data_IF_543191683531
#
_entry.id   IF_543191683531
#
_cell.length_a   1.000
_cell.length_b   1.000
_cell.length_c   1.000
_cell.angle_alpha   90.00
_cell.angle_beta   90.00
_cell.angle_gamma   90.00
#
_symmetry.space_group_name_H-M   'P 1'
#
loop_
_entity.id
_entity.type
_entity.pdbx_description
1 polymer ?
#
# COMPACT_ATOMS: atom_id res chain seq x y z
N UNK A 1 15.20 22.90 1.07
CA UNK A 1 16.07 21.74 2.19
C UNK A 1 14.57 20.60 2.15
N UNK A 2 14.29 19.82 1.52
CA UNK A 2 13.51 18.55 1.66
C UNK A 2 14.47 17.99 2.73
N UNK A 3 13.77 17.95 3.85
CA UNK A 3 13.53 17.42 5.27
C UNK A 3 13.09 15.86 5.14
N UNK A 4 14.44 14.92 5.47
CA UNK A 4 13.26 13.80 5.49
C UNK A 4 12.62 13.54 6.59
N UNK A 5 11.46 13.07 6.85
CA UNK A 5 10.62 12.84 7.47
C UNK A 5 10.96 11.74 8.35
N UNK A 6 10.91 11.82 9.47
CA UNK A 6 11.19 11.36 10.94
C UNK A 6 10.37 11.25 11.56
N UNK A 7 10.25 9.84 12.41
CA UNK A 7 9.18 9.29 13.05
C UNK A 7 9.17 9.56 14.05
N UNK A 8 8.29 10.01 14.98
CA UNK A 8 9.03 10.50 16.98
C UNK A 8 8.94 9.33 16.84
N UNK A 9 10.42 9.14 18.44
CA UNK A 9 10.22 8.33 19.37
C UNK A 9 9.02 7.34 19.84
N UNK A 10 9.49 6.21 20.09
CA UNK A 10 8.10 6.06 20.68
C UNK A 10 7.78 6.73 22.42
N UNK A 11 6.77 6.25 23.09
CA UNK A 11 6.57 6.82 24.31
C UNK A 11 7.39 5.99 25.20
N UNK A 12 7.53 5.02 25.16
CA UNK A 12 8.74 4.47 25.96
C UNK A 12 9.31 3.57 24.91
N UNK A 13 10.64 3.33 25.78
CA UNK A 13 11.17 1.87 25.11
C UNK A 13 10.41 0.76 25.31
N UNK A 14 10.14 0.39 24.86
CA UNK A 14 9.39 -0.93 24.76
C UNK A 14 10.03 -2.32 25.10
N UNK A 15 11.21 -2.21 24.54
CA UNK A 15 11.85 -3.82 24.68
C UNK A 15 12.97 -3.26 26.11
N UNK A 16 12.65 -2.27 26.84
CA UNK A 16 13.21 -2.36 28.52
C UNK A 16 11.96 -2.53 29.45
N UNK A 17 10.68 -2.16 29.00
CA UNK A 17 9.43 -2.76 29.69
C UNK A 17 8.83 -3.90 29.35
N UNK A 18 8.91 -4.34 28.26
CA UNK A 18 8.52 -5.80 27.89
C UNK A 18 10.34 -6.54 27.14
N UNK A 19 10.81 -7.25 27.86
CA UNK A 19 12.12 -7.78 27.43
C UNK A 19 11.79 -9.08 26.55
N UNK A 20 10.43 -9.58 26.96
CA UNK A 20 9.75 -10.61 25.86
C UNK A 20 9.87 -10.34 24.28
N UNK A 21 9.64 -8.95 24.15
CA UNK A 21 9.19 -8.15 22.62
C UNK A 21 10.80 -7.83 22.45
N UNK A 22 11.87 -7.36 22.96
CA UNK A 22 13.40 -7.78 22.55
C UNK A 22 13.87 -8.87 20.77
N UNK A 23 13.60 -9.97 21.66
CA UNK A 23 13.78 -10.85 20.40
C UNK A 23 13.08 -10.87 18.98
N UNK A 24 11.58 -10.31 19.44
CA UNK A 24 10.78 -9.96 18.28
C UNK A 24 10.68 -9.02 17.61
N UNK A 25 12.16 -8.18 18.00
CA UNK A 25 11.54 -6.65 17.12
C UNK A 25 12.21 -6.73 15.77
N UNK A 26 11.35 -5.98 14.98
CA UNK A 26 12.12 -6.45 13.20
C UNK A 26 11.89 -5.03 12.69
N UNK A 27 13.11 -5.08 11.95
CA UNK A 27 13.08 -3.93 11.34
C UNK A 27 12.01 -3.75 10.01
N UNK A 28 11.40 -2.30 9.70
CA UNK A 28 10.77 -2.24 8.87
C UNK A 28 11.19 -0.93 8.04
N UNK A 29 11.17 -0.90 6.49
CA UNK A 29 11.23 0.47 6.09
C UNK A 29 10.13 1.14 5.61
N UNK A 30 9.59 2.16 6.50
CA UNK A 30 8.34 3.16 5.45
C UNK A 30 8.62 3.62 4.59
N UNK A 31 7.72 3.69 3.44
CA UNK A 31 8.25 4.36 2.31
C UNK A 31 8.11 6.01 2.25
N UNK A 32 7.00 6.33 3.39
CA UNK A 32 6.80 8.32 2.97
C UNK A 32 6.60 8.41 1.35
N UNK A 33 5.37 7.84 1.20
CA UNK A 33 5.09 8.29 -0.41
C UNK A 33 4.50 10.38 -0.71
N UNK A 34 5.42 10.71 -1.47
CA UNK A 34 5.04 11.83 -2.06
C UNK A 34 4.16 12.25 -3.06
N UNK A 35 3.65 13.16 -3.58
CA UNK A 35 3.23 13.28 -5.01
C UNK A 35 4.70 14.05 -5.46
N UNK A 36 4.85 13.20 -7.22
CA UNK A 36 6.07 13.72 -7.71
C UNK A 36 5.73 13.31 -8.84
N UNK A 37 7.45 13.55 -9.55
CA UNK A 37 7.75 12.56 -10.93
C UNK A 37 8.83 12.05 -11.30
N UNK A 38 8.45 10.40 -10.68
CA UNK A 38 9.94 9.59 -10.45
C UNK A 38 10.01 9.26 -11.83
N UNK A 39 11.61 8.71 -11.99
CA UNK A 39 11.42 8.13 -13.43
C UNK A 39 11.67 6.49 -13.00
N UNK A 40 12.42 5.78 -14.14
CA UNK A 40 12.68 4.72 -13.75
C UNK A 40 13.71 4.30 -13.09
N UNK A 41 14.50 5.24 -13.00
CA UNK A 41 15.62 5.19 -11.86
C UNK A 41 15.49 5.19 -10.19
N UNK A 42 14.04 5.78 -9.93
CA UNK A 42 13.90 6.16 -8.42
C UNK A 42 12.97 5.40 -8.36
N UNK A 43 13.43 4.72 -6.92
CA UNK A 43 12.21 4.29 -5.65
C UNK A 43 11.07 4.65 -6.58
N UNK A 44 10.32 4.32 -6.41
CA UNK A 44 8.30 5.13 -6.92
C UNK A 44 7.27 3.83 -6.52
N UNK A 45 6.32 5.06 -6.29
CA UNK A 45 4.75 4.20 -6.49
C UNK A 45 4.09 5.34 -7.21
N UNK A 46 3.39 4.16 -8.08
CA UNK A 46 2.73 4.96 -9.39
C UNK A 46 3.47 5.41 -10.75
N UNK A 47 4.65 5.21 -10.39
CA UNK A 47 6.01 5.67 -11.26
C UNK A 47 6.33 4.80 -12.75
N UNK A 48 6.69 4.87 -13.19
CA UNK A 48 7.01 3.92 -14.50
C UNK A 48 8.10 3.25 -13.95
N UNK A 49 8.05 1.90 -14.61
CA UNK A 49 9.06 0.69 -14.57
C UNK A 49 9.99 0.97 -15.41
N UNK A 50 11.24 0.64 -14.40
CA UNK A 50 12.30 -0.17 -15.60
C UNK A 50 12.23 -1.11 -16.22
N UNK A 51 11.31 -1.30 -17.13
CA UNK A 51 10.65 -2.74 -17.60
C UNK A 51 11.42 -3.05 -18.80
N UNK A 52 12.14 -4.25 -19.49
CA UNK A 52 12.68 -4.32 -20.45
C UNK A 52 11.91 -4.26 -22.06
N UNK A 53 12.35 -3.82 -22.89
CA UNK A 53 11.84 -3.67 -24.06
C UNK A 53 11.19 -4.82 -24.91
N UNK A 54 11.89 -6.01 -24.66
CA UNK A 54 12.27 -7.31 -25.21
C UNK A 54 10.99 -8.10 -24.65
N UNK A 55 10.65 -7.37 -23.50
CA UNK A 55 9.63 -8.43 -22.08
C UNK A 55 8.82 -8.13 -22.37
N UNK A 56 7.39 -9.13 -22.52
CA UNK A 56 6.13 -8.97 -22.69
C UNK A 56 5.65 -8.39 -21.30
N UNK A 57 4.93 -7.34 -21.61
CA UNK A 57 4.19 -6.64 -20.30
C UNK A 57 3.16 -7.80 -19.85
N UNK A 58 3.25 -7.87 -18.32
CA UNK A 58 2.27 -8.87 -17.60
C UNK A 58 0.60 -8.75 -17.93
N UNK A 59 -0.03 -9.34 -18.19
CA UNK A 59 -1.56 -9.20 -17.90
C UNK A 59 -2.07 -10.35 -17.47
N UNK A 60 -3.64 -10.01 -16.74
CA UNK A 60 -3.84 -11.03 -16.06
C UNK A 60 -5.13 -11.32 -17.05
N UNK A 61 -5.11 -12.65 -16.73
CA UNK A 61 -5.97 -13.85 -17.79
C UNK A 61 -7.23 -14.37 -17.37
N UNK A 62 -7.38 -13.77 -15.82
CA UNK A 62 -8.82 -14.25 -14.88
C UNK A 62 -10.08 -13.55 -15.40
N UNK A 63 -11.31 -14.01 -15.19
CA UNK A 63 -12.53 -13.28 -15.30
C UNK A 63 -12.54 -11.38 -14.89
N UNK A 64 -13.18 -10.43 -15.42
CA UNK A 64 -13.34 -9.30 -14.84
C UNK A 64 -14.45 -9.29 -14.89
N UNK A 65 -15.52 -8.74 -13.39
CA UNK A 65 -16.38 -8.32 -13.32
C UNK A 65 -16.44 -7.76 -12.41
N UNK A 66 -17.09 -6.21 -13.10
CA UNK A 66 -17.16 -5.26 -12.00
C UNK A 66 -18.31 -5.43 -10.64
N UNK A 67 -18.15 -4.93 -9.62
CA UNK A 67 -18.85 -4.88 -8.29
C UNK A 67 -20.26 -4.88 -8.54
N UNK A 68 -20.87 -4.67 -9.48
CA UNK A 68 -22.27 -4.60 -10.05
C UNK A 68 -22.68 -3.38 -9.86
N UNK A 69 -21.83 -2.43 -8.52
CA UNK A 69 -22.42 -1.31 -8.28
C UNK A 69 -22.35 -0.03 -9.22
N UNK A 70 -20.58 0.00 -9.41
CA UNK A 70 -19.79 1.09 -9.93
C UNK A 70 -19.38 0.74 -11.31
N UNK A 71 -19.97 1.26 -12.56
CA UNK A 71 -18.82 1.58 -13.61
C UNK A 71 -17.14 1.24 -13.85
N UNK A 72 -16.84 0.48 -13.80
CA UNK A 72 -15.54 0.50 -14.09
C UNK A 72 -15.03 1.88 -15.27
N UNK A 73 -13.79 2.50 -14.98
CA UNK A 73 -13.20 3.47 -15.43
C UNK A 73 -12.10 3.46 -16.32
N UNK A 74 -11.86 4.11 -17.28
CA UNK A 74 -10.75 3.91 -17.73
C UNK A 74 -9.41 4.91 -17.19
N UNK A 75 -8.10 4.74 -17.12
CA UNK A 75 -7.22 5.71 -16.87
C UNK A 75 -7.16 6.59 -16.93
N UNK A 76 -7.53 6.93 -18.38
CA UNK A 76 -7.24 7.75 -18.89
C UNK A 76 -8.46 9.31 -18.22
N UNK A 77 -9.46 8.95 -17.87
CA UNK A 77 -10.92 9.55 -17.45
C UNK A 77 -10.64 9.73 -15.94
N UNK A 78 -9.86 9.18 -15.30
CA UNK A 78 -9.41 9.15 -13.75
C UNK A 78 -8.54 10.04 -13.86
N UNK A 79 -7.74 10.65 -14.54
CA UNK A 79 -6.28 11.06 -14.09
C UNK A 79 -6.60 12.33 -14.49
N UNK A 80 -7.62 12.67 -15.69
CA UNK A 80 -8.40 14.00 -16.31
C UNK A 80 -9.15 14.21 -14.77
N UNK A 81 -10.48 13.60 -14.24
CA UNK A 81 -11.11 14.10 -13.42
C UNK A 81 -10.05 14.30 -11.58
N UNK A 82 -8.76 13.67 -11.70
CA UNK A 82 -7.92 13.92 -10.46
C UNK A 82 -7.10 15.39 -10.83
N UNK A 83 -6.69 15.49 -12.45
CA UNK A 83 -6.43 17.07 -12.71
C UNK A 83 -6.93 18.48 -12.71
N UNK A 84 -8.46 17.92 -12.66
CA UNK A 84 -9.33 18.83 -12.81
C UNK A 84 -9.47 19.40 -11.39
N UNK A 85 -9.67 18.36 -10.62
CA UNK A 85 -9.95 18.58 -8.84
C UNK A 85 -8.96 19.02 -8.72
N UNK A 86 -7.71 18.68 -9.06
CA UNK A 86 -6.38 19.51 -8.20
C UNK A 86 -6.01 20.64 -9.08
N UNK A 87 -6.45 21.60 -10.09
CA UNK A 87 -6.12 22.55 -10.97
C UNK A 87 -7.17 23.26 -9.94
N UNK A 88 -9.07 22.97 -9.77
CA UNK A 88 -9.47 23.63 -9.33
C UNK A 88 -9.19 23.97 -7.85
N UNK A 89 -8.34 23.64 -6.68
CA UNK A 89 -7.85 23.88 -5.60
C UNK A 89 -9.10 24.70 -4.36
N UNK A 90 -10.15 24.24 -4.72
CA UNK A 90 -11.53 24.45 -4.18
C UNK A 90 -12.51 25.60 -4.61
N UNK A 91 -11.59 25.84 -5.37
CA UNK A 91 -12.80 27.04 -6.57
C UNK A 91 -13.93 26.83 -6.87
N UNK A 92 -15.23 26.66 -7.19
CA UNK A 92 -16.24 26.49 -8.07
C UNK A 92 -15.63 26.24 -9.67
N UNK A 93 -16.34 24.81 -9.80
CA UNK A 93 -15.65 24.35 -11.36
C UNK A 93 -16.02 25.08 -12.50
N UNK A 94 -15.75 25.28 -13.13
CA UNK A 94 -16.00 26.13 -14.77
C UNK A 94 -17.11 25.31 -15.24
N UNK A 95 -17.89 25.51 -16.27
CA UNK A 95 -19.42 24.55 -16.80
C UNK A 95 -18.68 23.56 -17.91
N UNK A 96 -17.06 24.00 -18.37
CA UNK A 96 -16.62 23.07 -18.94
C UNK A 96 -15.97 22.09 -18.00
N UNK A 97 -15.53 22.07 -17.14
CA UNK A 97 -15.21 21.07 -15.86
C UNK A 97 -15.87 20.05 -15.46
N UNK A 98 -17.37 21.04 -15.07
CA UNK A 98 -18.22 20.32 -14.59
C UNK A 98 -18.99 19.57 -15.84
N UNK A 99 -19.10 19.98 -17.28
CA UNK A 99 -19.79 18.92 -18.18
C UNK A 99 -18.31 18.09 -18.54
N UNK A 100 -17.22 17.98 -18.32
CA UNK A 100 -16.36 16.64 -18.39
C UNK A 100 -16.52 15.95 -17.19
N UNK A 101 -16.88 16.41 -16.08
CA UNK A 101 -16.75 15.32 -15.05
C UNK A 101 -18.24 14.64 -14.54
N UNK A 102 -18.89 15.17 -15.27
CA UNK A 102 -20.48 14.52 -15.44
C UNK A 102 -20.46 13.38 -16.86
N UNK A 103 -19.82 13.63 -17.55
CA UNK A 103 -19.36 12.54 -18.62
C UNK A 103 -18.38 11.38 -18.29
N UNK A 104 -17.70 12.05 -16.94
CA UNK A 104 -16.82 10.85 -16.50
C UNK A 104 -17.63 9.39 -15.57
N UNK A 105 -18.26 10.69 -14.58
CA UNK A 105 -19.55 10.23 -13.83
C UNK A 105 -20.61 10.80 -14.05
N UNK A 106 -21.52 9.78 -14.66
CA UNK A 106 -23.11 10.22 -15.16
C UNK A 106 -23.79 10.17 -14.14
N UNK A 107 -24.23 11.23 -13.69
CA UNK A 107 -25.37 11.04 -12.51
C UNK A 107 -26.23 10.05 -12.29
N UNK A 108 -26.31 9.16 -11.31
CA UNK A 108 -27.27 7.64 -11.49
C UNK A 108 -28.43 8.60 -10.64
N UNK A 109 -29.47 7.78 -11.28
CA UNK A 109 -30.95 8.07 -11.35
C UNK A 109 -31.45 7.21 -10.59
N UNK A 110 -31.97 7.19 -9.51
CA UNK A 110 -32.57 5.83 -8.60
C UNK A 110 -33.51 5.18 -9.35
N UNK A 111 -34.00 3.71 -9.37
CA UNK A 111 -33.23 2.81 -9.29
C UNK A 111 -31.57 2.91 -10.08
N UNK A 112 -30.27 2.72 -9.05
CA UNK A 112 -29.46 2.39 -9.73
C UNK A 112 -29.11 1.10 -10.76
N UNK A 113 -28.87 1.46 -12.17
CA UNK A 113 -29.09 -0.16 -12.51
C UNK A 113 -27.54 -0.52 -12.27
N UNK A 114 -27.58 -1.74 -12.29
CA UNK A 114 -26.23 -2.55 -11.69
C UNK A 114 -25.48 -2.64 -13.26
N UNK A 115 -24.38 -1.80 -13.17
CA UNK A 115 -23.20 -2.15 -14.35
C UNK A 115 -22.96 -3.50 -14.30
N UNK A 116 -23.43 -4.26 -15.36
CA UNK A 116 -22.81 -5.53 -15.11
C UNK A 116 -21.90 -5.38 -16.85
N UNK A 117 -20.83 -5.17 -16.40
CA UNK A 117 -19.91 -5.09 -17.19
C UNK A 117 -18.96 -6.46 -17.64
N UNK A 118 -19.03 -7.15 -18.38
CA UNK A 118 -17.50 -8.45 -18.24
C UNK A 118 -16.47 -7.34 -18.97
N UNK A 119 -15.56 -7.80 -19.11
CA UNK A 119 -14.05 -7.70 -19.76
C UNK A 119 -13.75 -8.62 -20.02
N UNK A 120 -14.00 -8.81 -21.60
CA UNK A 120 -13.21 -10.84 -21.68
C UNK A 120 -12.27 -9.68 -22.43
N UNK A 121 -11.33 -11.18 -22.12
CA UNK A 121 -9.42 -11.38 -22.55
C UNK A 121 -8.80 -10.90 -21.37
N UNK A 122 -7.34 -10.80 -22.01
CA UNK A 122 -6.06 -10.59 -20.79
C UNK A 122 -6.28 -8.65 -20.77
N UNK A 123 -6.07 -8.39 -19.45
CA UNK A 123 -5.83 -6.97 -18.91
C UNK A 123 -4.41 -7.14 -18.58
N UNK A 124 -4.42 -5.38 -18.78
CA UNK A 124 -2.82 -5.38 -18.83
C UNK A 124 -2.64 -4.81 -17.25
N UNK A 125 -1.73 -5.32 -16.74
CA UNK A 125 -1.58 -4.90 -15.06
C UNK A 125 -0.87 -3.27 -15.49
N UNK A 126 -1.82 -3.11 -14.21
CA UNK A 126 -1.16 -1.73 -13.91
C UNK A 126 0.45 -1.40 -13.00
N UNK A 127 1.57 -0.95 -13.05
CA UNK A 127 2.40 -0.53 -12.05
C UNK A 127 2.29 -0.09 -10.99
N UNK A 128 2.59 -0.76 -9.79
CA UNK A 128 1.91 -0.28 -8.38
C UNK A 128 3.08 0.25 -7.76
N UNK A 129 4.48 -0.41 -7.90
CA UNK A 129 5.63 0.32 -7.33
C UNK A 129 6.93 -0.64 -7.64
N UNK A 130 8.23 0.38 -7.65
CA UNK A 130 9.39 0.12 -8.44
C UNK A 130 9.75 0.60 -7.00
N UNK A 131 10.61 -0.79 -5.97
CA UNK A 131 11.43 -0.61 -5.48
C UNK A 131 13.17 -1.01 -5.29
N UNK A 132 14.70 0.26 -5.62
CA UNK A 132 15.83 -0.25 -5.52
C UNK A 132 15.84 -0.69 -4.23
N UNK A 133 16.90 -1.74 -3.80
CA UNK A 133 17.98 -2.33 -2.63
C UNK A 133 18.26 -1.01 -1.78
N UNK A 134 18.93 -0.37 -2.93
CA UNK A 134 19.65 1.11 -2.35
C UNK A 134 19.10 1.82 -1.84
N UNK A 135 17.74 2.06 -1.58
CA UNK A 135 16.83 3.26 -0.81
C UNK A 135 16.09 2.23 -0.25
N UNK A 136 15.58 0.73 -0.22
CA UNK A 136 14.60 -0.01 0.55
C UNK A 136 16.03 -0.79 1.27
N UNK A 137 16.36 -0.93 2.36
CA UNK A 137 16.96 -1.70 3.33
C UNK A 137 16.16 -3.18 3.98
N UNK A 138 15.45 -3.20 4.02
CA UNK A 138 14.25 -4.04 4.35
C UNK A 138 13.68 -4.95 2.97
N UNK A 139 14.71 -4.77 1.95
CA UNK A 139 13.75 -5.58 0.85
C UNK A 139 15.47 -6.85 0.80
N UNK A 140 14.53 -8.58 1.15
CA UNK A 140 15.62 -8.94 0.79
C UNK A 140 15.65 -9.70 -0.80
N UNK A 141 15.88 -9.40 -1.73
CA UNK A 141 16.40 -9.58 -2.91
C UNK A 141 16.91 -11.19 -3.08
N UNK A 142 15.97 -11.99 -4.00
CA UNK A 142 17.24 -13.25 -4.63
C UNK A 142 18.60 -12.95 -4.93
N UNK A 143 19.32 -13.89 -5.01
CA UNK A 143 20.90 -13.54 -5.58
C UNK A 143 20.71 -12.84 -6.72
N UNK A 144 21.79 -12.02 -7.04
CA UNK A 144 22.08 -11.31 -7.87
C UNK A 144 21.20 -9.83 -8.36
N UNK A 145 20.01 -9.85 -7.72
CA UNK A 145 18.89 -8.69 -7.87
C UNK A 145 18.86 -7.45 -7.24
N UNK A 146 18.87 -6.70 -7.79
CA UNK A 146 18.95 -5.45 -6.94
C UNK A 146 17.32 -4.85 -6.97
N UNK A 147 16.48 -4.91 -7.59
CA UNK A 147 15.24 -4.39 -7.87
C UNK A 147 14.31 -4.78 -7.77
N UNK A 148 13.03 -4.72 -6.90
CA UNK A 148 11.46 -5.10 -6.85
C UNK A 148 10.68 -4.21 -7.86
N UNK A 149 10.14 -4.84 -8.71
CA UNK A 149 8.98 -3.97 -9.19
C UNK A 149 7.26 -4.98 -8.81
N UNK A 150 6.47 -4.13 -8.72
CA UNK A 150 4.88 -4.86 -8.02
C UNK A 150 3.87 -4.10 -8.96
N UNK A 151 3.51 -5.26 -9.70
CA UNK A 151 2.23 -4.71 -10.54
C UNK A 151 0.93 -5.76 -10.36
N UNK A 152 -0.04 -5.13 -10.27
CA UNK A 152 -1.75 -5.77 -9.56
C UNK A 152 -2.61 -5.70 -10.93
N UNK A 153 -4.02 -6.52 -10.84
CA UNK A 153 -4.54 -6.39 -11.82
C UNK A 153 -5.45 -4.83 -11.38
N UNK A 154 -6.48 -4.42 -12.25
CA UNK A 154 -6.97 -3.24 -12.30
C UNK A 154 -8.23 -3.80 -11.61
N UNK A 155 -8.43 -5.11 -11.09
CA UNK A 155 -10.07 -5.50 -10.47
C UNK A 155 -9.23 -6.28 -9.18
N UNK A 156 -10.78 -6.59 -8.87
CA UNK A 156 -10.50 -7.67 -7.85
C UNK A 156 -10.65 -8.88 -8.05
N UNK A 157 -9.85 -9.83 -7.47
CA UNK A 157 -9.82 -11.14 -7.43
C UNK A 157 -9.81 -11.87 -5.90
N UNK A 158 -10.95 -12.21 -5.51
CA UNK A 158 -11.84 -11.94 -5.29
C UNK A 158 -12.15 -10.53 -4.93
N UNK A 159 -11.68 -10.39 -3.95
CA UNK A 159 -12.26 -9.05 -3.11
C UNK A 159 -10.83 -8.09 -2.73
N UNK A 160 -9.83 -8.44 -3.40
CA UNK A 160 -8.62 -7.11 -3.64
C UNK A 160 -8.10 -7.53 -5.13
N UNK A 161 -7.02 -7.00 -5.51
CA UNK A 161 -6.52 -6.93 -6.56
C UNK A 161 -4.78 -7.92 -6.70
N UNK A 162 -5.55 -8.98 -7.75
CA UNK A 162 -4.28 -9.80 -7.45
C UNK A 162 -2.57 -9.20 -8.05
N UNK A 163 -1.64 -9.46 -6.88
CA UNK A 163 -0.46 -8.82 -7.74
C UNK A 163 0.23 -9.54 -8.24
N UNK A 164 1.61 -9.30 -9.16
CA UNK A 164 2.66 -9.57 -9.14
C UNK A 164 4.06 -8.97 -8.89
N UNK A 165 5.00 -9.88 -8.56
CA UNK A 165 6.38 -9.46 -8.15
C UNK A 165 7.42 -9.94 -9.53
N UNK A 166 7.98 -9.02 -9.34
CA UNK A 166 9.52 -9.42 -11.09
C UNK A 166 10.82 -8.71 -9.33
N UNK A 167 11.83 -9.80 -9.48
CA UNK A 167 12.71 -9.67 -9.28
C UNK A 167 13.80 -9.37 -9.93
N UNK A 168 13.95 -8.13 -10.40
CA UNK A 168 15.67 -7.66 -11.32
C UNK A 168 16.92 -7.43 -11.06
N UNK A 169 17.76 -7.57 -11.86
CA UNK A 169 19.02 -6.72 -11.94
C UNK A 169 19.14 -5.77 -12.86
N UNK A 170 18.88 -4.10 -12.72
CA UNK A 170 18.60 -3.14 -12.96
C UNK A 170 19.83 -2.60 -13.75
N UNK A 171 20.91 -3.23 -13.22
CA UNK A 171 21.76 -3.31 -14.85
C UNK A 171 21.83 -3.99 -15.92
N UNK A 172 20.97 -4.92 -16.11
CA UNK A 172 20.59 -5.86 -17.30
C UNK A 172 20.01 -5.34 -18.13
N UNK A 173 19.07 -4.34 -17.39
CA UNK A 173 17.88 -3.76 -18.59
C UNK A 173 18.53 -2.41 -19.28
N UNK A 174 18.45 -2.55 -20.17
CA UNK A 174 19.70 -1.90 -21.14
C UNK A 174 18.51 -1.09 -22.21
N UNK A 175 17.35 -1.79 -22.98
CA UNK A 175 16.47 -1.16 -23.29
C UNK A 175 15.26 -1.05 -22.81
N UNK A 176 14.59 0.10 -22.83
CA UNK A 176 13.53 0.51 -21.70
C UNK A 176 12.06 0.39 -22.53
N UNK A 177 11.18 -0.48 -21.93
CA UNK A 177 9.92 0.10 -22.43
C UNK A 177 9.71 1.15 -22.40
N UNK A 178 9.75 1.95 -23.44
CA UNK A 178 8.93 3.66 -23.59
C UNK A 178 7.34 3.72 -23.27
N UNK A 179 6.44 2.98 -23.55
CA UNK A 179 5.52 3.14 -23.68
C UNK A 179 4.97 1.35 -23.09
N UNK A 180 4.08 1.40 -21.77
CA UNK A 180 3.48 0.04 -21.47
C UNK A 180 2.18 0.37 -22.03
N UNK A 181 1.69 -0.88 -22.04
CA UNK A 181 0.03 -1.01 -22.30
C UNK A 181 -0.46 -0.85 -20.85
N UNK A 182 -1.65 0.21 -21.57
CA UNK A 182 -2.11 0.73 -20.22
C UNK A 182 -3.86 -0.46 -20.63
N UNK A 183 -4.50 -0.72 -19.06
CA UNK A 183 -5.80 -1.32 -19.06
C UNK A 183 -6.76 -0.49 -19.88
N UNK A 184 -8.14 -0.94 -20.56
CA UNK A 184 -9.10 -0.26 -21.25
C UNK A 184 -9.77 0.02 -19.56
N UNK A 185 -9.84 -0.30 -18.29
CA UNK A 185 -10.60 0.01 -17.58
C UNK A 185 -9.92 -0.53 -16.52
N UNK A 186 -10.18 0.16 -14.87
CA UNK A 186 -10.29 -0.03 -13.33
C UNK A 186 -11.32 0.25 -12.70
N UNK A 187 -11.29 -1.30 -11.80
CA UNK A 187 -12.95 -1.44 -11.56
C UNK A 187 -12.70 -0.38 -10.40
N UNK A 188 -11.95 0.18 -9.39
CA UNK A 188 -11.61 1.14 -8.66
C UNK A 188 -10.74 2.24 -9.01
N UNK A 189 -11.40 3.62 -8.77
CA UNK A 189 -10.30 4.79 -8.43
C UNK A 189 -9.27 4.28 -8.02
N UNK A 190 -9.32 3.72 -6.63
CA UNK A 190 -8.23 3.40 -5.80
C UNK A 190 -7.40 2.39 -6.13
N UNK A 191 -7.46 1.54 -7.71
CA UNK A 191 -6.55 1.06 -8.10
C UNK A 191 -5.35 1.39 -8.74
N UNK A 192 -5.68 2.52 -9.21
CA UNK A 192 -4.86 3.54 -9.97
C UNK A 192 -4.18 4.86 -9.38
N UNK A 193 -2.79 4.15 -8.95
CA UNK A 193 -1.55 4.63 -8.34
C UNK A 193 -1.50 6.29 -8.59
N UNK A 194 -1.37 7.40 -8.17
CA UNK A 194 -0.64 8.74 -8.53
C UNK A 194 1.11 8.27 -8.54
N UNK A 195 1.71 9.05 -9.11
CA UNK A 195 3.10 9.00 -9.55
C UNK A 195 4.06 10.02 -8.05
N UNK A 196 4.47 8.92 -7.44
CA UNK A 196 4.80 9.61 -6.24
C UNK A 196 6.51 9.00 -6.22
N UNK A 197 7.27 10.55 -5.81
CA UNK A 197 8.42 9.89 -4.77
C UNK A 197 8.65 9.49 -3.42
N UNK A 198 9.88 8.59 -3.14
CA UNK A 198 9.86 8.10 -1.93
C UNK A 198 10.80 8.67 -1.20
N UNK A 199 10.49 9.01 0.46
CA UNK A 199 11.18 9.47 1.57
C UNK A 199 12.03 7.86 2.41
N UNK A 200 12.03 7.16 2.14
CA UNK A 200 12.47 5.50 3.05
C UNK A 200 13.08 5.99 4.50
N UNK A 201 12.22 5.73 5.54
CA UNK A 201 12.72 5.37 6.78
C UNK A 201 13.15 4.30 7.54
N UNK A 202 13.99 3.55 7.64
CA UNK A 202 13.98 2.48 8.50
C UNK A 202 13.39 2.28 9.88
N UNK A 203 12.57 1.99 10.59
CA UNK A 203 11.56 2.03 12.00
C UNK A 203 12.02 0.44 12.74
N UNK A 204 11.73 0.49 13.59
CA UNK A 204 11.72 -0.87 14.81
C UNK A 204 10.31 -1.03 14.81
N UNK A 205 9.64 -2.41 14.82
CA UNK A 205 8.35 -2.53 15.05
C UNK A 205 8.30 -4.34 15.56
N UNK A 206 7.11 -4.14 16.74
CA UNK A 206 7.06 -5.35 17.15
C UNK A 206 5.49 -6.39 16.57
N UNK A 207 5.57 -7.64 16.84
CA UNK A 207 4.40 -8.28 16.79
C UNK A 207 3.11 -7.77 17.20
N UNK A 208 1.56 -7.63 16.53
CA UNK A 208 0.49 -7.62 16.98
C UNK A 208 -0.08 -8.37 17.87
N UNK A 209 -0.41 -7.90 18.78
CA UNK A 209 -1.16 -8.26 20.79
C UNK A 209 -1.56 -10.11 20.02
N UNK A 210 -2.04 -10.38 19.09
CA UNK A 210 -2.92 -11.62 18.39
C UNK A 210 -1.76 -12.79 18.28
N UNK A 211 -0.34 -12.33 17.79
CA UNK A 211 0.92 -12.85 17.75
C UNK A 211 1.82 -13.31 18.83
N UNK A 212 1.80 -12.86 19.90
CA UNK A 212 2.24 -12.76 21.65
C UNK A 212 1.42 -13.85 22.04
N UNK A 213 2.74 -14.65 23.27
CA UNK A 213 1.70 -15.33 24.04
C UNK A 213 0.77 -14.93 25.18
N UNK A 214 -0.19 -15.12 24.89
CA UNK A 214 -1.06 -14.97 26.38
C UNK A 214 -0.68 -14.19 27.61
N UNK A 215 -0.25 -14.80 27.93
CA UNK A 215 0.88 -14.24 29.15
C UNK A 215 1.67 -12.61 29.14
N UNK A 216 2.18 -12.48 28.23
CA UNK A 216 2.53 -11.13 27.39
C UNK A 216 1.69 -10.34 26.72
N UNK A 217 0.90 -11.00 26.20
CA UNK A 217 -0.43 -9.91 25.94
C UNK A 217 -1.47 -9.35 27.17
N UNK A 218 -1.36 -10.20 27.98
CA UNK A 218 -1.89 -9.99 29.55
C UNK A 218 -1.48 -8.87 29.93
N UNK A 219 0.29 -8.80 30.07
CA UNK A 219 1.10 -8.01 30.39
C UNK A 219 1.09 -6.75 29.85
N UNK A 220 0.73 -6.60 28.70
CA UNK A 220 0.92 -5.36 27.48
C UNK A 220 -0.42 -4.39 27.87
N UNK A 221 -1.71 -5.43 27.84
CA UNK A 221 -2.82 -4.92 28.23
C UNK A 221 -3.25 -4.32 29.57
N UNK A 222 -2.33 -4.57 30.22
CA UNK A 222 -2.68 -4.55 32.13
C UNK A 222 -1.12 -3.20 31.87
N UNK A 223 -0.49 -2.91 31.18
CA UNK A 223 0.18 -1.66 31.19
C UNK A 223 -0.09 -1.10 30.53
N UNK A 224 -0.97 -0.88 29.37
CA UNK A 224 -1.42 0.10 29.03
C UNK A 224 -3.08 0.50 28.66
N UNK A 225 -3.83 0.55 29.43
CA UNK A 225 -4.92 0.84 30.42
C UNK A 225 -5.16 2.11 30.81
N UNK A 226 -4.03 2.95 31.40
CA UNK A 226 -4.24 4.07 31.46
C UNK A 226 -3.79 5.02 30.50
N UNK A 227 -2.94 4.73 29.75
CA UNK A 227 -2.72 5.43 28.25
C UNK A 227 -3.75 5.19 27.56
N UNK A 228 -4.53 3.91 27.22
CA UNK A 228 -4.98 3.78 26.20
C UNK A 228 -6.23 4.66 26.42
N UNK A 229 -6.75 4.77 27.88
CA UNK A 229 -8.19 5.67 28.59
C UNK A 229 -7.79 6.87 27.87
N UNK A 230 -6.69 7.13 28.18
CA UNK A 230 -6.34 9.26 27.51
C UNK A 230 -6.47 9.53 26.42
N UNK A 231 -6.28 8.36 25.30
CA UNK A 231 -7.10 7.90 23.64
C UNK A 231 -8.17 7.65 23.87
N UNK A 232 -8.99 7.26 24.26
CA UNK A 232 -10.42 6.36 24.11
C UNK A 232 -10.25 5.26 22.96
N UNK A 233 -9.15 4.23 23.34
CA UNK A 233 -8.54 3.33 22.85
C UNK A 233 -9.34 2.06 23.90
N UNK A 234 -9.35 1.00 23.33
CA UNK A 234 -8.61 -0.92 24.57
C UNK A 234 -7.27 -0.48 24.22
N UNK A 235 -6.92 -1.34 25.47
CA UNK A 235 -5.91 -1.46 25.64
C UNK A 235 -4.90 -2.23 24.23
N UNK A 236 -5.28 -3.44 23.90
CA UNK A 236 -4.64 -3.97 22.56
C UNK A 236 -4.41 -2.79 21.63
N UNK A 237 -5.97 -2.78 21.35
CA UNK A 237 -5.11 -1.48 20.04
C UNK A 237 -4.29 -0.29 20.25
N UNK A 238 -4.52 0.15 21.14
CA UNK A 238 -3.54 1.33 21.49
C UNK A 238 -2.06 0.16 21.71
N UNK A 239 -1.80 -1.17 22.22
CA UNK A 239 -0.65 -1.40 21.79
C UNK A 239 0.00 -1.51 20.63
N UNK A 240 -1.15 -2.28 19.58
CA UNK A 240 -0.86 -1.95 17.81
C UNK A 240 -0.78 -0.70 17.29
N UNK A 241 -1.52 0.06 17.70
CA UNK A 241 -1.94 0.97 16.41
C UNK A 241 -0.18 2.01 17.56
N UNK A 242 0.16 2.18 19.11
CA UNK A 242 1.25 3.12 19.26
C UNK A 242 2.26 2.48 19.30
N UNK A 243 2.87 1.35 19.86
CA UNK A 243 3.59 0.83 20.48
C UNK A 243 4.26 -0.23 18.98
N UNK A 244 3.36 -0.62 18.05
CA UNK A 244 3.52 -2.12 17.61
C UNK A 244 4.15 -1.86 16.35
N UNK A 245 3.03 -1.70 15.57
CA UNK A 245 2.89 -1.44 13.66
C UNK A 245 2.55 0.07 13.33
N UNK A 246 3.49 0.21 12.51
CA UNK A 246 3.32 1.73 11.65
C UNK A 246 2.79 1.50 11.02
N UNK A 247 1.67 2.47 10.51
CA UNK A 247 0.54 2.76 9.23
C UNK A 247 1.02 3.36 8.08
N UNK A 248 0.75 3.49 6.96
CA UNK A 248 1.37 3.61 5.84
C UNK A 248 1.81 2.42 5.01
N UNK A 249 2.52 2.73 4.18
CA UNK A 249 3.13 2.00 2.54
C UNK A 249 4.56 1.50 3.60
N UNK A 250 4.70 0.24 3.94
CA UNK A 250 6.13 0.02 4.18
C UNK A 250 6.57 -1.80 3.78
N UNK A 251 8.03 -1.74 3.44
CA UNK A 251 8.75 -3.02 3.99
C UNK A 251 9.22 -3.59 4.46
N UNK A 252 9.07 -5.22 4.93
CA UNK A 252 9.54 -5.71 6.08
C UNK A 252 8.70 -5.46 7.30
N UNK A 253 9.27 -5.51 8.54
CA UNK A 253 8.15 -5.36 9.73
C UNK A 253 7.45 -6.79 10.55
N UNK A 254 6.47 -6.26 10.59
CA UNK A 254 5.34 -6.96 10.62
C UNK A 254 3.45 -6.43 10.61
N UNK A 255 3.33 -7.86 9.86
CA UNK A 255 1.52 -7.02 9.46
C UNK A 255 0.89 -7.01 10.53
N UNK A 256 -0.56 -6.51 10.18
CA UNK A 256 -1.61 -5.51 11.86
C UNK A 256 -3.04 -6.78 11.12
N UNK A 257 -3.26 -7.02 11.94
CA UNK A 257 -4.42 -8.24 12.15
C UNK A 257 -5.42 -7.80 12.48
N UNK A 258 -5.79 -6.18 12.81
CA UNK A 258 -7.11 -5.59 13.09
C UNK A 258 -8.26 -5.96 12.92
N UNK A 259 -8.58 -6.32 11.23
CA UNK A 259 -9.54 -7.15 11.00
C UNK A 259 -9.56 -8.90 10.75
N UNK A 260 -8.76 -9.41 10.90
CA UNK A 260 -8.65 -10.91 10.72
C UNK A 260 -7.84 -11.67 11.71
N UNK A 261 -8.18 -12.52 12.13
CA UNK A 261 -6.80 -13.08 13.06
C UNK A 261 -5.68 -13.73 12.46
N UNK A 262 -4.37 -13.62 13.27
CA UNK A 262 -3.34 -13.94 12.42
C UNK A 262 -3.39 -15.33 12.11
N UNK A 263 -3.06 -15.90 11.01
CA UNK A 263 -2.87 -16.39 10.25
C UNK A 263 -1.63 -17.43 9.70
N UNK A 264 -1.21 -18.57 9.96
CA UNK A 264 0.32 -19.03 10.16
C UNK A 264 0.15 -19.67 8.62
N UNK A 265 0.39 -19.23 7.34
CA UNK A 265 0.65 -19.94 6.08
C UNK A 265 2.11 -20.03 5.07
N UNK A 266 1.99 -21.53 5.38
CA UNK A 266 3.26 -22.35 4.97
C UNK A 266 3.31 -21.78 3.56
N UNK A 267 4.60 -21.85 2.82
CA UNK A 267 4.97 -21.65 1.40
C UNK A 267 4.78 -22.76 0.98
N UNK A 268 3.85 -22.75 -0.06
CA UNK A 268 3.06 -23.68 -0.77
C UNK A 268 4.47 -25.10 -1.84
N UNK A 269 5.54 -24.20 -1.97
CA UNK A 269 6.24 -24.86 -2.62
C UNK A 269 7.52 -26.03 -1.27
N UNK A 270 7.85 -25.01 -0.12
CA UNK A 270 8.97 -25.80 0.28
C UNK A 270 8.46 -25.58 2.10
N UNK A 271 7.00 -25.11 2.28
CA UNK A 271 6.53 -25.22 3.74
C UNK A 271 7.18 -24.45 4.87
N UNK A 272 8.27 -23.53 4.39
CA UNK A 272 8.61 -22.27 5.36
C UNK A 272 7.58 -21.22 5.48
N UNK A 273 7.52 -20.67 6.89
CA UNK A 273 6.71 -19.92 6.98
C UNK A 273 6.57 -18.21 6.62
N UNK A 274 5.78 -18.20 5.76
CA UNK A 274 5.52 -17.43 4.82
C UNK A 274 6.21 -15.45 5.63
N UNK A 275 6.80 -14.22 5.26
CA UNK A 275 6.83 -13.45 5.92
C UNK A 275 6.58 -12.58 5.21
N UNK A 276 6.19 -10.98 5.95
CA UNK A 276 5.42 -9.98 5.18
C UNK A 276 6.47 -9.37 4.18
N UNK A 277 6.75 -9.00 3.19
CA UNK A 277 7.69 -8.62 2.37
C UNK A 277 6.78 -6.85 2.37
N UNK A 278 6.14 -6.64 1.75
CA UNK A 278 5.45 -5.75 1.60
C UNK A 278 3.71 -5.39 2.54
N UNK A 279 3.94 -3.83 2.75
CA UNK A 279 2.28 -3.45 2.71
C UNK A 279 1.58 -2.69 2.62
N UNK A 280 0.85 -2.61 1.56
CA UNK A 280 0.15 -1.31 0.81
C UNK A 280 -0.97 -0.87 1.33
N UNK A 281 -0.91 0.43 1.83
CA UNK A 281 -1.93 0.91 2.97
C UNK A 281 -2.82 1.88 2.19
N UNK A 282 -3.97 2.04 2.46
CA UNK A 282 -4.80 3.04 1.74
C UNK A 282 -4.41 4.93 2.70
N UNK A 283 -3.78 4.53 4.16
CA UNK A 283 -3.90 5.71 5.14
C UNK A 283 -2.13 5.82 5.23
N UNK A 284 -1.39 6.36 5.29
CA UNK A 284 -0.02 6.74 5.41
C UNK A 284 -0.16 7.07 7.21
N UNK A 285 -1.31 7.88 7.61
CA UNK A 285 -1.86 8.15 8.88
C UNK A 285 -2.11 6.89 9.91
N UNK A 286 -1.37 6.58 11.15
CA UNK A 286 -2.68 5.24 12.31
C UNK A 286 -3.81 6.25 12.61
N UNK A 287 -4.39 5.65 13.48
CA UNK A 287 -5.85 5.72 13.87
C UNK A 287 -5.67 6.20 15.16
N UNK A 288 -4.61 6.56 15.80
CA UNK A 288 -4.23 6.48 17.21
C UNK A 288 -4.04 8.55 17.32
N UNK A 289 -5.21 9.14 18.06
CA UNK A 289 -5.34 10.53 18.53
C UNK A 289 -3.76 11.04 18.62
N UNK A 290 -2.70 10.35 19.04
CA UNK A 290 -1.58 10.85 19.67
C UNK A 290 -0.66 11.36 18.20
N UNK A 291 -1.16 10.65 17.45
CA UNK A 291 -0.02 10.79 16.14
C UNK A 291 1.57 10.11 16.31
N UNK A 292 0.91 9.29 16.78
CA UNK A 292 2.60 8.46 17.53
C UNK A 292 3.31 7.66 16.38
N UNK A 293 3.03 7.65 14.90
CA UNK A 293 3.81 7.41 13.79
C UNK A 293 3.79 8.28 12.71
N UNK A 294 3.21 9.51 13.04
CA UNK A 294 2.96 10.66 11.79
C UNK A 294 4.33 11.47 11.96
N UNK A 295 4.64 11.31 10.18
CA UNK A 295 6.21 12.06 10.49
C UNK A 295 6.36 13.46 10.69
N UNK A 296 7.60 13.90 11.37
CA UNK A 296 7.93 15.11 11.49
C UNK A 296 9.10 15.56 10.65
N UNK A 297 8.19 16.90 9.28
CA UNK A 297 7.55 17.60 8.99
C UNK A 297 6.78 16.47 8.77
N UNK A 298 4.69 16.85 9.45
CA UNK A 298 3.78 16.38 8.98
C UNK A 298 3.25 16.63 7.48
N UNK A 299 3.39 15.75 6.66
CA UNK A 299 2.65 15.76 5.03
C UNK A 299 1.90 16.70 5.08
N UNK A 300 1.55 17.41 5.43
CA UNK A 300 -0.17 18.13 5.68
C UNK A 300 -0.89 17.18 5.43
N UNK A 301 -2.12 18.35 5.00
CA UNK A 301 -3.40 17.52 4.36
C UNK A 301 -3.19 16.61 3.06
N UNK A 302 -3.96 15.29 2.48
CA UNK A 302 -3.63 14.95 1.11
C UNK A 302 -4.14 15.77 -0.10
N UNK A 303 -3.83 15.58 -1.03
CA UNK A 303 -4.08 16.41 -2.09
C UNK A 303 -5.71 16.62 -2.33
N UNK A 304 -5.92 15.41 -2.20
CA UNK A 304 -7.89 15.41 -1.98
C UNK A 304 -8.58 15.63 -0.92
N UNK A 305 -9.68 16.64 -1.22
CA UNK A 305 -10.33 17.37 -0.63
C UNK A 305 -11.65 16.11 -0.09
N UNK A 306 -11.27 16.18 1.45
CA UNK A 306 -12.69 15.26 2.04
C UNK A 306 -12.29 13.41 2.24
N UNK A 307 -11.27 13.01 1.85
CA UNK A 307 -10.73 12.18 2.52
C UNK A 307 -9.88 12.41 3.86
N UNK A 308 -10.19 11.48 4.78
CA UNK A 308 -9.54 11.26 6.25
C UNK A 308 -8.05 11.06 6.28
N UNK A 309 -6.92 11.42 6.34
CA UNK A 309 -6.34 11.33 6.33
C UNK A 309 -5.03 11.49 4.78
N UNK A 310 -3.67 11.40 5.20
CA UNK A 310 -2.94 11.72 4.31
C UNK A 310 -2.79 10.64 2.91
N UNK A 311 -3.08 10.53 2.02
CA UNK A 311 -3.13 9.92 0.91
C UNK A 311 -2.29 10.60 -0.30
N UNK A 312 -1.16 10.49 -0.56
CA UNK A 312 -0.09 10.76 -1.37
C UNK A 312 -0.74 9.83 -3.07
N UNK A 313 -0.75 8.53 -2.71
CA UNK A 313 -0.38 7.84 -3.56
C UNK A 313 -2.01 7.33 -3.97
N UNK A 314 -3.28 8.04 -3.85
CA UNK A 314 -4.42 7.68 -4.30
C UNK A 314 -4.85 6.40 -4.51
N UNK A 315 -4.33 5.53 -3.37
CA UNK A 315 -4.37 4.16 -3.62
C UNK A 315 -5.46 3.67 -2.17
N UNK A 316 -6.70 2.78 -2.51
CA UNK A 316 -7.58 2.76 -1.82
C UNK A 316 -7.85 1.19 -1.85
N UNK A 317 -7.65 0.49 -0.87
CA UNK A 317 -8.12 -0.86 -1.06
C UNK A 317 -9.26 -0.79 0.64
N UNK A 318 -10.38 -1.64 -0.08
CA UNK A 318 -11.59 -1.43 0.40
C UNK A 318 -11.76 -0.47 0.78
N UNK A 319 -12.51 -0.29 2.13
CA UNK A 319 -13.05 0.62 2.56
C UNK A 319 -11.95 1.40 3.87
N UNK A 320 -10.60 1.00 3.05
CA UNK A 320 -9.65 1.96 3.75
C UNK A 320 -8.60 1.06 4.84
N UNK A 321 -8.59 -0.35 4.03
CA UNK A 321 -8.05 -1.58 4.19
C UNK A 321 -6.33 -1.06 4.08
N UNK A 322 -5.67 -2.72 3.99
CA UNK A 322 -4.44 -2.29 3.72
C UNK A 322 -3.89 -3.96 2.67
N UNK A 323 -3.09 -3.93 1.91
CA UNK A 323 -3.18 -5.65 1.52
C UNK A 323 -1.74 -5.87 2.00
N UNK A 324 -1.43 -6.97 2.47
CA UNK A 324 -0.42 -7.44 2.96
C UNK A 324 0.29 -8.47 1.78
N UNK A 325 1.43 -8.47 1.69
CA UNK A 325 2.41 -9.40 0.46
C UNK A 325 3.16 -10.22 1.30
N UNK A 326 2.79 -11.55 1.22
CA UNK A 326 3.93 -12.37 2.21
C UNK A 326 4.61 -12.90 1.26
N UNK A 327 5.93 -13.49 1.04
CA UNK A 327 6.85 -14.69 0.24
C UNK A 327 7.63 -15.14 1.50
N UNK A 328 8.13 -16.18 0.64
CA UNK A 328 8.53 -17.43 1.35
C UNK A 328 10.03 -16.73 2.01
N UNK A 329 10.31 -16.39 2.52
CA UNK A 329 12.62 -15.94 2.94
C UNK A 329 13.15 -16.85 2.69
N UNK A 330 12.76 -18.21 2.65
CA UNK A 330 14.01 -19.07 1.86
C UNK A 330 13.83 -18.56 0.13
N UNK A 331 13.02 -18.24 -0.19
CA UNK A 331 13.32 -18.26 -1.57
C UNK A 331 12.06 -17.49 -2.27
N UNK A 332 12.45 -15.65 -2.51
CA UNK A 332 11.41 -14.96 -2.49
C UNK A 332 10.78 -15.10 -4.30
N UNK A 333 11.31 -15.52 -5.04
CA UNK A 333 10.54 -16.03 -6.08
C UNK A 333 10.03 -17.23 -5.98
N UNK A 334 9.56 -18.02 -5.10
CA UNK A 334 8.04 -18.50 -4.32
C UNK A 334 6.97 -18.22 -4.84
N UNK A 335 5.61 -18.45 -4.94
CA UNK A 335 4.32 -18.27 -4.89
C UNK A 335 4.41 -16.99 -3.56
N UNK A 336 4.09 -16.23 -3.56
CA UNK A 336 3.39 -14.91 -2.48
C UNK A 336 2.27 -15.13 -2.27
N UNK A 337 1.60 -14.65 -1.24
CA UNK A 337 0.16 -14.99 -0.75
C UNK A 337 -0.43 -13.14 -0.36
N UNK A 338 -1.60 -12.85 -0.94
CA UNK A 338 -1.99 -11.67 -1.10
C UNK A 338 -3.43 -11.64 0.11
N UNK A 339 -3.28 -10.67 1.52
CA UNK A 339 -4.12 -10.84 2.31
C UNK A 339 -4.54 -9.60 2.61
N UNK A 340 -5.53 -8.95 3.07
CA UNK A 340 -6.23 -8.12 2.98
C UNK A 340 -6.29 -7.80 4.47
N UNK A 341 -6.03 -6.72 5.04
CA UNK A 341 -6.84 -6.18 6.67
C UNK A 341 -6.86 -5.02 7.40
#
# INVERSE_FOLDING_TARGET
>A
MNVTPVTPPRPIDVAAIFPQLAPLARTATRLHPRPGAPTWHDSSIGGPLLWPAEEPWPHCEEPHVVDGINPAQSPADLRLERRIFAASHGRDLTPEERETLERIRPPRTYPVRLAVQAYDGPIAMLPVAQLYVRDVPDLSPPEGKDLLQVLWCPFDHPIMPRTLLFWRSAAAVTDILDTPPEPPAVQFDGYLPEPCVLEPEQITEYPDHLEVSEELREQLKQWSVPEAAEEDMDPDTYYDCVLSNAPGWKVGGWPAWNSTDPSSQPCSECGTGMEVLMTVATFEEGDDAGNSWSPHPHPGAGPYPGHRGYNATGVQIGSGYRQHLFVCPAEPEHPHIELMT
#
